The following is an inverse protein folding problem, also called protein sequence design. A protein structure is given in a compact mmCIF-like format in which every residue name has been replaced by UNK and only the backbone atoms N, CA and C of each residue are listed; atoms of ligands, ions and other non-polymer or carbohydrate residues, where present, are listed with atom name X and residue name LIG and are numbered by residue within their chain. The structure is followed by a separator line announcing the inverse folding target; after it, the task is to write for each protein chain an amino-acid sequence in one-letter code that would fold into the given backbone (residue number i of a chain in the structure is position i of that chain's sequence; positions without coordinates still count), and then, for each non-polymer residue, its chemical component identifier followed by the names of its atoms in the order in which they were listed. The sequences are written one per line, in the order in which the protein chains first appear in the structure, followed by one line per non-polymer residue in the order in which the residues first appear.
data_IF_517841526888
#
_entry.id   IF_517841526888
#
_cell.length_a   1.000
_cell.length_b   1.000
_cell.length_c   1.000
_cell.angle_alpha   90.00
_cell.angle_beta   90.00
_cell.angle_gamma   90.00
#
_symmetry.space_group_name_H-M   'P 1'
#
loop_
_entity.id
_entity.type
_entity.pdbx_description
1 polymer ?
#
# COMPACT_ATOMS: atom_id res chain seq x y z
N UNK A 1 33.42 -63.59 -27.39
CA UNK A 1 32.13 -64.65 -27.19
C UNK A 1 30.66 -63.88 -26.92
N UNK A 2 30.43 -62.44 -27.86
CA UNK A 2 30.34 -63.04 -29.29
C UNK A 2 29.75 -64.06 -29.47
N UNK A 3 29.02 -63.79 -30.85
CA UNK A 3 28.68 -62.64 -31.60
C UNK A 3 27.14 -62.58 -32.42
N UNK A 4 26.69 -61.68 -33.07
CA UNK A 4 25.85 -61.39 -34.31
C UNK A 4 24.80 -62.72 -34.64
N UNK A 5 23.74 -62.24 -35.58
CA UNK A 5 22.92 -61.42 -36.11
C UNK A 5 21.44 -61.69 -36.62
N UNK A 6 20.70 -61.81 -37.12
CA UNK A 6 20.39 -60.37 -37.92
C UNK A 6 19.28 -60.50 -38.59
N UNK A 7 18.20 -59.74 -38.42
CA UNK A 7 16.98 -59.13 -39.58
C UNK A 7 15.69 -59.78 -38.77
N UNK A 8 14.79 -59.21 -39.23
CA UNK A 8 13.89 -57.76 -39.62
C UNK A 8 12.47 -58.09 -40.17
N UNK A 9 12.00 -56.80 -39.70
CA UNK A 9 11.15 -55.91 -40.96
C UNK A 9 9.39 -56.37 -41.23
N UNK A 10 8.48 -55.14 -41.25
CA UNK A 10 7.20 -55.37 -41.92
C UNK A 10 6.21 -55.83 -40.96
N UNK A 11 5.18 -55.63 -40.64
CA UNK A 11 4.67 -54.19 -41.07
C UNK A 11 3.68 -54.25 -42.66
N UNK A 12 2.06 -54.44 -42.28
CA UNK A 12 1.21 -54.86 -43.51
C UNK A 12 0.89 -56.32 -44.19
N UNK A 13 0.31 -56.94 -43.00
CA UNK A 13 -1.29 -57.11 -43.59
C UNK A 13 -2.50 -58.09 -42.72
N UNK A 14 -3.68 -57.56 -42.85
CA UNK A 14 -4.74 -58.58 -42.40
C UNK A 14 -5.56 -57.85 -42.32
N UNK A 15 -6.94 -57.40 -43.51
CA UNK A 15 -8.08 -56.55 -42.97
C UNK A 15 -9.00 -57.13 -44.24
N UNK A 16 -9.62 -58.07 -43.68
CA UNK A 16 -11.32 -58.88 -44.42
C UNK A 16 -11.79 -59.86 -42.58
N UNK A 17 -12.90 -59.82 -43.21
CA UNK A 17 -14.09 -60.45 -42.50
C UNK A 17 -14.39 -59.92 -41.16
N UNK A 18 -15.69 -59.70 -40.99
CA UNK A 18 -17.06 -60.63 -41.71
C UNK A 18 -18.10 -59.22 -41.39
N UNK A 19 -19.29 -59.38 -42.34
CA UNK A 19 -20.07 -58.43 -42.72
C UNK A 19 -21.71 -58.83 -41.88
N UNK A 20 -22.34 -58.24 -41.80
CA UNK A 20 -24.14 -58.53 -41.65
C UNK A 20 -24.39 -58.30 -40.44
N UNK A 21 -25.67 -57.85 -39.94
CA UNK A 21 -26.77 -57.41 -41.01
C UNK A 21 -27.68 -55.76 -40.34
N UNK A 22 -27.88 -55.52 -42.10
CA UNK A 22 -28.92 -54.07 -42.11
C UNK A 22 -29.92 -54.48 -41.36
N UNK A 23 -30.84 -53.23 -40.72
CA UNK A 23 -31.89 -52.82 -41.34
C UNK A 23 -32.17 -51.15 -41.52
N UNK A 24 -32.86 -50.69 -42.42
CA UNK A 24 -32.94 -49.66 -43.11
C UNK A 24 -34.34 -48.87 -42.77
N UNK A 25 -34.74 -47.42 -44.08
CA UNK A 25 -35.17 -46.77 -43.24
C UNK A 25 -36.36 -46.04 -42.93
N UNK A 26 -36.45 -44.71 -42.92
CA UNK A 26 -38.15 -43.97 -43.40
C UNK A 26 -37.50 -42.23 -43.56
N UNK A 27 -38.18 -42.11 -44.99
CA UNK A 27 -37.71 -41.05 -46.02
C UNK A 27 -38.85 -39.66 -45.86
N UNK A 28 -38.53 -38.46 -45.83
CA UNK A 28 -39.44 -37.82 -46.64
C UNK A 28 -39.03 -36.23 -45.67
N UNK A 29 -39.42 -34.98 -46.20
CA UNK A 29 -39.08 -34.82 -47.48
C UNK A 29 -38.61 -33.33 -47.22
N UNK A 30 -38.04 -33.02 -48.77
CA UNK A 30 -37.06 -31.94 -49.22
C UNK A 30 -38.22 -30.89 -49.21
N UNK A 31 -37.58 -29.41 -49.30
CA UNK A 31 -37.15 -28.54 -50.17
C UNK A 31 -36.29 -27.28 -49.69
N UNK A 32 -35.68 -26.35 -50.38
CA UNK A 32 -34.39 -26.39 -49.82
C UNK A 32 -34.87 -24.49 -49.30
N UNK A 33 -33.78 -23.63 -49.40
CA UNK A 33 -33.09 -22.03 -49.09
C UNK A 33 -32.01 -21.86 -48.48
N UNK A 34 -30.86 -21.85 -49.95
CA UNK A 34 -29.72 -21.35 -49.68
C UNK A 34 -29.92 -19.61 -49.49
N UNK A 35 -29.62 -19.39 -48.27
CA UNK A 35 -29.27 -17.95 -48.07
C UNK A 35 -27.86 -18.13 -47.18
N UNK A 36 -26.40 -16.99 -47.87
CA UNK A 36 -25.55 -17.03 -47.52
C UNK A 36 -25.77 -16.12 -46.38
N UNK A 37 -25.16 -16.63 -45.08
CA UNK A 37 -24.87 -15.48 -43.91
C UNK A 37 -23.61 -15.46 -44.04
N UNK A 38 -22.65 -14.32 -44.41
CA UNK A 38 -21.70 -14.02 -43.96
C UNK A 38 -21.24 -12.62 -44.23
N UNK A 39 -20.39 -12.19 -42.91
CA UNK A 39 -20.23 -10.97 -42.09
C UNK A 39 -21.09 -9.71 -41.97
N UNK A 40 -21.32 -9.02 -41.08
CA UNK A 40 -20.57 -8.63 -39.58
C UNK A 40 -21.08 -9.32 -38.41
N UNK A 41 -20.70 -10.18 -37.77
CA UNK A 41 -21.05 -9.99 -36.47
C UNK A 41 -19.98 -9.81 -35.46
N UNK A 42 -20.33 -8.93 -35.56
CA UNK A 42 -18.71 -8.27 -34.82
C UNK A 42 -18.59 -8.60 -33.58
N UNK A 43 -17.67 -9.56 -33.11
CA UNK A 43 -17.64 -10.56 -31.97
C UNK A 43 -17.84 -9.71 -30.48
N UNK A 44 -19.40 -8.88 -30.36
CA UNK A 44 -19.51 -8.26 -29.26
C UNK A 44 -18.93 -9.14 -27.90
N UNK A 45 -17.46 -8.85 -27.53
CA UNK A 45 -17.25 -9.17 -26.29
C UNK A 45 -18.12 -8.65 -24.85
N UNK A 46 -17.61 -10.39 -24.53
CA UNK A 46 -18.88 -10.33 -22.78
C UNK A 46 -18.31 -8.64 -21.81
N UNK A 47 -19.97 -8.72 -21.30
CA UNK A 47 -19.81 -7.17 -20.29
C UNK A 47 -17.93 -7.65 -19.30
N UNK A 48 -17.30 -6.30 -19.33
CA UNK A 48 -16.36 -6.16 -18.34
C UNK A 48 -15.02 -6.90 -19.54
N UNK A 49 -14.96 -7.44 -20.84
CA UNK A 49 -14.10 -7.86 -21.39
C UNK A 49 -13.36 -6.68 -22.70
N UNK A 50 -12.06 -6.56 -22.52
CA UNK A 50 -11.45 -5.92 -22.88
C UNK A 50 -10.31 -6.17 -24.41
N UNK A 51 -9.98 -7.34 -24.24
CA UNK A 51 -9.78 -8.06 -25.29
C UNK A 51 -9.84 -10.00 -25.37
N UNK A 52 -9.65 -10.41 -26.62
CA UNK A 52 -9.97 -11.59 -26.61
C UNK A 52 -8.21 -12.22 -26.61
N UNK A 53 -8.18 -13.24 -26.05
CA UNK A 53 -6.73 -14.17 -26.32
C UNK A 53 -6.74 -15.52 -26.08
N UNK A 54 -6.21 -15.83 -27.60
CA UNK A 54 -6.10 -17.20 -27.39
C UNK A 54 -5.16 -17.83 -27.36
N UNK A 55 -5.16 -19.58 -26.08
CA UNK A 55 -4.06 -20.13 -25.74
C UNK A 55 -3.38 -20.86 -26.68
N UNK A 56 -2.68 -20.63 -27.17
CA UNK A 56 -1.33 -21.36 -28.37
C UNK A 56 -0.39 -22.06 -27.74
N UNK A 57 -0.06 -23.55 -27.83
CA UNK A 57 1.02 -24.30 -28.04
C UNK A 57 2.15 -23.42 -27.98
N UNK A 58 3.12 -23.32 -27.65
CA UNK A 58 4.21 -22.80 -27.69
C UNK A 58 4.44 -21.19 -26.86
N UNK A 59 3.40 -20.64 -27.38
CA UNK A 59 3.97 -18.58 -27.23
C UNK A 59 2.68 -18.72 -26.24
N UNK A 60 3.63 -19.33 -24.94
CA UNK A 60 3.49 -18.88 -23.47
C UNK A 60 3.81 -17.36 -22.70
N UNK A 61 5.45 -17.23 -23.69
CA UNK A 61 5.72 -15.81 -23.14
C UNK A 61 4.87 -15.06 -23.44
N UNK A 62 4.74 -15.00 -25.05
CA UNK A 62 3.35 -14.04 -25.21
C UNK A 62 2.21 -13.69 -25.10
N UNK A 63 1.81 -15.10 -24.84
CA UNK A 63 0.37 -14.95 -23.98
C UNK A 63 0.41 -14.47 -23.08
N UNK A 64 1.03 -14.10 -21.95
CA UNK A 64 1.56 -13.69 -20.82
C UNK A 64 1.83 -12.13 -21.31
N UNK A 65 2.64 -11.61 -21.87
CA UNK A 65 3.00 -10.05 -22.44
C UNK A 65 1.52 -9.40 -22.68
N UNK A 66 0.62 -10.44 -23.90
CA UNK A 66 -0.52 -9.69 -23.93
C UNK A 66 -1.57 -9.37 -22.86
N UNK A 67 -2.04 -10.54 -21.46
CA UNK A 67 -1.98 -10.43 -20.54
C UNK A 67 -1.73 -9.49 -19.41
N UNK A 68 -0.11 -9.24 -19.56
CA UNK A 68 0.24 -7.85 -18.66
C UNK A 68 -0.05 -6.61 -19.61
N UNK A 69 -0.47 -6.49 -20.76
CA UNK A 69 -0.60 -5.33 -21.24
C UNK A 69 -1.83 -5.04 -20.92
N UNK A 70 -3.02 -6.01 -20.96
CA UNK A 70 -4.52 -5.79 -20.57
C UNK A 70 -4.94 -5.53 -19.06
N UNK A 71 -3.99 -6.20 -18.17
CA UNK A 71 -3.78 -5.88 -16.73
C UNK A 71 -3.29 -3.85 -16.60
N UNK A 72 -2.29 -3.63 -17.21
CA UNK A 72 -2.04 -2.46 -17.16
C UNK A 72 -3.10 -1.64 -17.67
N UNK A 73 -3.30 -1.67 -18.87
CA UNK A 73 -4.41 -0.61 -19.74
C UNK A 73 -5.58 -0.65 -18.88
N UNK A 74 -5.75 -1.94 -18.08
CA UNK A 74 -7.50 -1.79 -17.74
C UNK A 74 -7.80 -1.94 -16.07
N UNK A 75 -6.38 -2.30 -15.05
CA UNK A 75 -6.28 -2.17 -13.41
C UNK A 75 -5.08 -1.34 -13.01
N UNK A 76 -5.87 -0.13 -13.26
CA UNK A 76 -5.12 0.70 -12.34
C UNK A 76 -5.27 0.03 -10.38
N UNK A 77 -5.14 -1.35 -10.37
CA UNK A 77 -5.07 -1.21 -9.33
C UNK A 77 -3.66 -2.27 -8.99
N UNK A 78 -3.14 -2.95 -9.93
CA UNK A 78 -1.95 -3.47 -9.77
C UNK A 78 -0.86 -2.76 -10.14
N UNK A 79 0.25 -2.76 -9.33
CA UNK A 79 1.81 -2.31 -9.07
C UNK A 79 2.70 -3.29 -8.74
N UNK A 80 3.90 -2.87 -8.86
CA UNK A 80 4.89 -3.69 -8.24
C UNK A 80 5.38 -2.97 -7.05
N UNK A 81 5.93 -3.63 -6.32
CA UNK A 81 6.50 -2.82 -4.85
C UNK A 81 7.44 -4.39 -4.07
N UNK A 82 8.88 -4.02 -3.66
CA UNK A 82 9.59 -4.81 -2.53
C UNK A 82 9.77 -6.30 -3.26
N UNK A 83 9.40 -6.20 -4.79
CA UNK A 83 10.06 -8.04 -5.14
C UNK A 83 8.81 -8.58 -5.48
N UNK A 84 7.83 -8.09 -5.51
CA UNK A 84 6.50 -8.53 -5.59
C UNK A 84 5.53 -7.79 -6.36
N UNK A 85 4.18 -8.17 -6.73
CA UNK A 85 3.38 -7.49 -7.48
C UNK A 85 2.20 -7.31 -6.40
N UNK A 86 1.72 -5.93 -6.02
CA UNK A 86 1.18 -5.84 -5.06
C UNK A 86 0.02 -4.74 -5.76
N UNK A 87 -1.06 -5.12 -4.91
CA UNK A 87 -2.43 -3.86 -4.85
C UNK A 87 -3.09 -3.07 -3.39
N UNK A 88 -3.21 -2.16 -3.45
CA UNK A 88 -4.63 -1.88 -2.64
C UNK A 88 -5.24 -2.83 -2.39
N UNK A 89 -5.61 -2.40 -1.24
CA UNK A 89 -7.10 -3.10 -0.48
C UNK A 89 -7.35 -2.05 0.50
N UNK A 90 -8.67 -2.27 0.72
CA UNK A 90 -9.30 -1.85 2.21
C UNK A 90 -9.22 -2.86 3.21
N UNK A 91 -8.22 -2.43 4.31
CA UNK A 91 -8.02 -3.56 5.46
C UNK A 91 -9.53 -3.71 6.31
N UNK A 92 -9.72 -4.53 6.63
CA UNK A 92 -11.03 -4.81 7.86
C UNK A 92 -10.58 -4.47 9.51
N UNK A 93 -10.87 -3.88 10.10
CA UNK A 93 -10.63 -3.55 11.83
C UNK A 93 -10.29 -5.32 11.95
N UNK A 94 -8.83 -5.61 12.24
CA UNK A 94 -7.93 -6.36 12.46
C UNK A 94 -6.97 -6.24 13.34
N UNK A 95 -6.54 -7.13 14.19
CA UNK A 95 -5.11 -7.55 15.17
C UNK A 95 -4.26 -8.57 14.82
N UNK A 96 -3.16 -8.53 14.03
CA UNK A 96 -2.33 -9.27 13.62
C UNK A 96 -0.97 -8.78 14.53
N UNK A 97 -0.57 -10.59 14.62
CA UNK A 97 1.03 -10.25 15.70
C UNK A 97 0.71 -9.37 16.66
N UNK A 98 0.37 -8.66 17.29
CA UNK A 98 0.43 -7.20 17.94
C UNK A 98 0.10 -5.62 17.65
N UNK A 99 -0.20 -5.85 15.97
CA UNK A 99 -0.61 -4.85 14.88
C UNK A 99 -1.74 -4.43 14.69
N UNK A 100 -2.30 -3.27 15.18
CA UNK A 100 -4.17 -3.51 15.25
C UNK A 100 -4.14 -2.33 13.93
N UNK A 101 -5.20 -2.38 13.36
CA UNK A 101 -5.35 -1.08 12.06
C UNK A 101 -7.06 -0.93 12.37
N UNK A 102 -7.49 0.33 11.23
CA UNK A 102 -9.04 0.48 12.46
C UNK A 102 -9.25 0.25 10.88
N UNK A 103 -10.91 0.45 10.75
CA UNK A 103 -11.64 0.17 9.77
C UNK A 103 -11.76 0.79 8.45
N UNK A 104 -11.52 0.71 6.97
CA UNK A 104 -11.30 1.26 6.07
C UNK A 104 -9.50 1.69 5.94
N UNK A 105 -8.56 1.50 6.55
CA UNK A 105 -7.13 2.01 6.72
C UNK A 105 -7.13 0.90 5.07
N UNK A 106 -6.95 1.85 4.27
CA UNK A 106 -5.96 1.22 2.98
C UNK A 106 -4.74 0.88 3.29
N UNK A 107 -4.34 -0.28 3.01
CA UNK A 107 -3.04 -0.92 2.60
C UNK A 107 -2.86 -1.56 1.44
N UNK A 108 -1.50 -1.96 1.52
CA UNK A 108 -0.68 -2.20 0.01
C UNK A 108 -0.72 -4.55 0.54
N UNK A 109 -1.29 -5.03 0.03
CA UNK A 109 -0.97 -6.33 0.32
C UNK A 109 -0.52 -7.02 -1.27
N UNK A 110 0.02 -8.38 -1.20
CA UNK A 110 0.45 -8.67 -2.24
C UNK A 110 -0.42 -9.36 -3.25
N UNK A 111 -0.13 -9.38 -4.31
CA UNK A 111 -1.12 -10.27 -5.66
C UNK A 111 -0.76 -11.62 -5.40
N UNK A 112 -1.48 -12.50 -5.60
CA UNK A 112 -1.58 -13.81 -5.69
C UNK A 112 -2.24 -14.63 -6.58
N UNK A 113 -1.59 -15.37 -7.07
CA UNK A 113 -1.85 -16.45 -8.67
C UNK A 113 -3.46 -16.40 -8.59
N UNK A 114 -4.64 -16.54 -7.34
CA UNK A 114 -5.84 -16.71 -7.77
C UNK A 114 -6.43 -15.38 -8.19
N UNK A 115 -6.29 -14.37 -6.84
CA UNK A 115 -6.71 -12.68 -7.18
C UNK A 115 -5.97 -12.57 -8.91
N UNK A 116 -5.23 -13.01 -9.21
CA UNK A 116 -4.40 -12.42 -10.88
C UNK A 116 -5.11 -13.52 -11.64
N UNK A 117 -5.82 -14.15 -11.24
CA UNK A 117 -6.49 -15.11 -12.19
C UNK A 117 -7.72 -14.99 -12.65
N UNK A 118 -8.67 -14.46 -10.98
CA UNK A 118 -9.55 -13.74 -11.51
C UNK A 118 -9.71 -12.81 -12.23
N UNK A 119 -8.93 -11.46 -11.88
CA UNK A 119 -8.59 -10.07 -12.71
C UNK A 119 -8.48 -10.83 -14.08
N UNK A 120 -7.99 -11.61 -14.35
CA UNK A 120 -7.07 -12.30 -15.81
C UNK A 120 -9.12 -12.44 -16.48
N UNK A 121 -8.81 -13.43 -15.78
CA UNK A 121 -11.10 -13.79 -16.23
C UNK A 121 -11.80 -12.60 -16.29
N UNK A 122 -12.00 -11.55 -15.48
CA UNK A 122 -12.69 -10.75 -15.50
C UNK A 122 -12.39 -9.70 -16.82
N UNK A 123 -11.10 -9.51 -17.16
CA UNK A 123 -10.91 -8.32 -18.07
C UNK A 123 -11.05 -9.01 -19.99
N UNK A 124 -10.25 -10.13 -19.58
CA UNK A 124 -10.00 -10.93 -20.92
C UNK A 124 -11.01 -11.75 -21.39
N UNK A 125 -11.70 -12.13 -22.80
CA UNK A 125 -12.30 -13.31 -22.93
C UNK A 125 -11.37 -14.45 -23.59
N UNK A 126 -10.93 -15.38 -22.75
CA UNK A 126 -9.78 -16.64 -23.12
C UNK A 126 -10.67 -17.77 -24.22
N UNK A 127 -10.13 -18.07 -24.86
CA UNK A 127 -10.35 -18.76 -25.70
C UNK A 127 -9.42 -20.34 -26.02
N UNK A 128 -9.09 -21.62 -26.52
CA UNK A 128 -8.60 -22.12 -26.93
C UNK A 128 -9.09 -22.88 -28.18
N UNK A 129 -8.22 -23.92 -28.52
CA UNK A 129 -8.51 -24.38 -29.84
C UNK A 129 -8.91 -25.90 -29.41
N UNK A 130 -10.18 -26.39 -30.11
CA UNK A 130 -10.61 -27.96 -29.66
C UNK A 130 -11.05 -28.60 -31.06
N UNK A 131 -10.48 -29.15 -30.88
CA UNK A 131 -9.93 -30.67 -32.32
C UNK A 131 -11.07 -31.35 -32.54
N UNK A 132 -11.81 -31.57 -31.46
CA UNK A 132 -13.60 -32.24 -31.17
C UNK A 132 -14.67 -31.60 -32.03
N UNK A 133 -14.09 -30.13 -31.91
CA UNK A 133 -15.45 -29.25 -32.58
C UNK A 133 -14.45 -28.12 -33.74
N UNK A 134 -13.68 -28.72 -34.50
CA UNK A 134 -12.58 -27.78 -35.25
C UNK A 134 -12.61 -26.46 -35.15
N UNK A 135 -12.76 -25.87 -33.72
CA UNK A 135 -12.80 -24.34 -33.97
C UNK A 135 -12.54 -24.10 -32.51
N UNK A 136 -12.27 -22.84 -32.18
CA UNK A 136 -11.88 -22.04 -31.12
C UNK A 136 -13.20 -21.92 -30.04
N UNK A 137 -12.94 -22.67 -28.74
CA UNK A 137 -14.30 -22.61 -27.80
C UNK A 137 -13.54 -21.58 -26.74
N UNK A 138 -14.68 -21.10 -26.08
CA UNK A 138 -14.60 -19.84 -24.27
C UNK A 138 -13.95 -21.00 -23.75
N UNK A 139 -12.90 -20.57 -22.60
CA UNK A 139 -12.50 -20.69 -21.51
C UNK A 139 -12.29 -19.75 -20.33
N UNK A 140 -11.15 -20.22 -19.77
CA UNK A 140 -10.90 -19.43 -18.31
C UNK A 140 -9.47 -19.33 -18.63
N UNK A 141 -8.69 -18.15 -18.25
CA UNK A 141 -7.54 -18.33 -18.30
C UNK A 141 -6.82 -19.44 -17.17
N UNK A 142 -5.71 -19.67 -18.24
CA UNK A 142 -4.69 -20.39 -17.57
C UNK A 142 -4.00 -20.21 -16.55
N UNK A 143 -4.26 -20.91 -14.90
CA UNK A 143 -3.49 -20.29 -13.95
C UNK A 143 -1.67 -20.07 -14.08
N UNK A 144 -1.13 -20.75 -15.32
CA UNK A 144 -0.17 -20.67 -15.70
C UNK A 144 0.33 -19.34 -16.03
N UNK A 145 -0.51 -18.31 -16.65
CA UNK A 145 -0.14 -17.22 -17.36
C UNK A 145 0.14 -16.19 -15.85
N UNK A 146 -0.91 -16.29 -14.65
CA UNK A 146 -0.52 -15.56 -13.64
C UNK A 146 0.33 -16.02 -12.54
N UNK A 147 0.74 -17.45 -12.83
CA UNK A 147 1.61 -17.74 -11.83
C UNK A 147 3.30 -16.96 -13.09
N UNK A 148 3.13 -17.63 -14.40
CA UNK A 148 4.28 -16.46 -14.74
C UNK A 148 4.37 -15.17 -14.76
N UNK A 149 3.32 -14.43 -14.78
CA UNK A 149 3.38 -13.03 -14.59
C UNK A 149 3.88 -12.86 -13.15
N UNK A 150 3.46 -13.42 -11.73
CA UNK A 150 4.43 -13.28 -10.59
C UNK A 150 5.49 -14.00 -10.58
N UNK A 151 6.09 -14.70 -11.42
CA UNK A 151 7.16 -14.81 -11.22
C UNK A 151 8.39 -13.71 -12.18
N UNK A 152 7.81 -12.52 -12.60
CA UNK A 152 8.52 -11.79 -13.63
C UNK A 152 9.17 -10.34 -12.72
N UNK A 153 9.74 -10.42 -11.92
CA UNK A 153 10.14 -10.19 -10.66
C UNK A 153 11.27 -9.60 -11.29
N UNK A 154 11.77 -7.87 -11.34
CA UNK A 154 12.28 -6.85 -11.96
C UNK A 154 12.47 -6.98 -13.46
N UNK A 155 10.69 -7.33 -14.27
CA UNK A 155 10.96 -7.70 -15.73
C UNK A 155 9.43 -6.82 -16.00
N UNK A 156 8.80 -6.89 -14.91
CA UNK A 156 7.11 -5.75 -15.07
C UNK A 156 7.50 -4.64 -15.69
N UNK A 157 6.25 -4.55 -16.35
CA UNK A 157 5.75 -2.97 -16.88
C UNK A 157 4.67 -2.39 -16.04
N UNK A 158 4.47 -2.81 -15.28
CA UNK A 158 3.61 -2.38 -13.46
C UNK A 158 4.35 -0.90 -13.12
N UNK A 159 3.31 -0.05 -12.61
CA UNK A 159 4.42 1.29 -11.87
C UNK A 159 4.80 0.52 -10.75
N UNK A 160 5.53 1.39 -9.87
CA UNK A 160 6.23 1.01 -8.96
C UNK A 160 5.61 1.85 -7.71
N UNK A 161 5.35 0.84 -6.86
CA UNK A 161 4.65 1.90 -6.02
C UNK A 161 5.53 2.00 -4.32
N UNK A 162 5.65 3.09 -4.59
CA UNK A 162 6.62 3.51 -2.83
C UNK A 162 5.38 3.28 -1.62
N UNK A 163 4.25 4.22 -1.62
CA UNK A 163 3.61 4.29 -0.57
C UNK A 163 2.49 5.02 -1.22
N UNK A 164 1.12 5.04 -0.49
CA UNK A 164 -0.42 5.82 0.05
C UNK A 164 -0.09 7.06 0.50
N UNK A 165 -0.73 7.82 0.05
CA UNK A 165 -0.99 9.01 0.54
C UNK A 165 -2.64 9.23 0.87
N UNK A 166 -3.25 9.41 1.32
CA UNK A 166 -4.63 9.97 1.29
C UNK A 166 -5.09 11.60 2.08
N UNK A 167 -4.24 12.36 1.64
CA UNK A 167 -4.30 13.64 1.76
C UNK A 167 -2.97 14.05 0.65
N UNK A 168 -2.91 15.27 0.16
CA UNK A 168 -1.89 16.26 0.05
C UNK A 168 -0.85 15.96 0.74
N UNK A 169 0.42 16.20 -0.10
CA UNK A 169 1.91 16.11 0.86
C UNK A 169 2.76 16.85 -0.19
N UNK A 170 3.80 16.98 0.19
CA UNK A 170 5.07 17.88 -0.89
C UNK A 170 5.73 17.05 -1.35
N UNK A 171 6.31 16.97 -2.55
CA UNK A 171 7.19 15.78 -3.06
C UNK A 171 8.68 16.05 -2.04
N UNK A 172 9.78 15.50 -2.07
CA UNK A 172 11.28 16.30 -2.02
C UNK A 172 11.60 17.17 -2.31
N UNK A 173 11.36 18.07 -3.75
CA UNK A 173 11.67 19.19 -4.27
C UNK A 173 11.09 20.29 -3.54
N UNK A 174 10.26 19.85 -2.69
CA UNK A 174 9.30 20.61 -1.82
C UNK A 174 8.11 21.32 -2.98
N UNK A 175 7.51 21.03 -3.95
CA UNK A 175 6.57 20.84 -4.61
C UNK A 175 5.29 20.59 -4.06
N UNK A 176 3.65 20.82 -5.11
CA UNK A 176 2.88 20.17 -4.26
C UNK A 176 2.21 19.32 -4.77
N UNK A 177 1.94 18.47 -4.16
CA UNK A 177 1.23 16.94 -4.64
C UNK A 177 -0.31 16.56 -4.41
N UNK A 178 -1.01 17.49 -4.79
CA UNK A 178 -2.90 17.69 -4.43
C UNK A 178 -3.59 16.82 -4.85
N UNK A 179 -3.46 16.57 -6.67
CA UNK A 179 -4.18 15.83 -7.33
C UNK A 179 -4.13 14.15 -7.23
N UNK A 180 -5.39 13.64 -7.04
CA UNK A 180 -5.71 12.33 -6.93
C UNK A 180 -5.32 11.35 -8.17
N UNK A 181 -4.41 10.22 -8.10
CA UNK A 181 -3.86 9.54 -8.94
C UNK A 181 -2.39 9.36 -8.33
N UNK A 182 -1.59 8.82 -9.53
CA UNK A 182 -0.17 8.44 -9.17
C UNK A 182 0.44 9.28 -9.77
N UNK A 183 1.95 9.66 -8.83
CA UNK A 183 2.48 10.26 -9.19
C UNK A 183 3.95 9.60 -9.70
N UNK A 184 4.31 9.86 -11.33
CA UNK A 184 5.61 9.11 -11.25
C UNK A 184 7.27 9.54 -10.93
N UNK A 185 7.29 10.50 -10.36
CA UNK A 185 8.29 11.32 -10.18
C UNK A 185 8.63 10.90 -8.45
N UNK A 186 7.32 10.22 -7.74
CA UNK A 186 7.45 9.80 -5.88
C UNK A 186 7.07 8.31 -6.03
N UNK A 187 7.06 8.10 -6.89
CA UNK A 187 5.87 6.75 -7.09
C UNK A 187 5.13 6.47 -6.02
N UNK A 188 4.09 8.06 -5.16
CA UNK A 188 2.96 7.56 -3.83
C UNK A 188 1.79 7.67 -5.33
N UNK A 189 0.74 6.77 -4.56
CA UNK A 189 -0.41 6.86 -5.07
C UNK A 189 -1.30 7.76 -3.96
N UNK A 190 -1.75 8.63 -4.28
CA UNK A 190 -2.88 9.27 -3.76
C UNK A 190 -4.45 8.87 -3.76
N UNK A 191 -4.41 8.32 -2.70
CA UNK A 191 -6.26 7.94 -2.83
C UNK A 191 -6.92 8.99 -1.98
N UNK A 192 -7.47 9.62 -2.81
CA UNK A 192 -8.23 11.01 -2.08
C UNK A 192 -9.78 10.25 -1.71
N UNK A 193 -10.23 10.45 -0.80
CA UNK A 193 -11.43 10.21 0.14
C UNK A 193 -12.32 11.09 0.00
N UNK A 194 -11.83 12.17 0.20
CA UNK A 194 -12.62 13.25 0.24
C UNK A 194 -11.62 14.76 -0.39
N UNK A 195 -12.48 15.78 -0.79
CA UNK A 195 -11.44 17.37 -1.38
C UNK A 195 -10.76 17.78 -0.06
N UNK A 196 -9.68 18.46 -0.77
CA UNK A 196 -9.08 19.32 0.01
C UNK A 196 -8.89 20.79 -0.61
N UNK A 197 -8.74 21.91 0.07
CA UNK A 197 -8.65 23.39 -0.53
C UNK A 197 -6.75 23.81 -1.21
N UNK A 198 -6.86 24.23 -2.20
CA UNK A 198 -5.76 24.23 -2.54
C UNK A 198 -4.74 24.98 -1.46
N UNK A 199 -3.52 24.15 -1.79
CA UNK A 199 -2.30 24.98 -1.08
C UNK A 199 -1.62 26.16 -1.74
N UNK A 200 -1.42 27.35 -1.07
CA UNK A 200 -0.49 28.47 -1.81
C UNK A 200 0.32 27.40 -2.46
N UNK A 201 1.02 28.13 -3.43
CA UNK A 201 2.56 27.48 -3.82
C UNK A 201 3.15 28.55 -2.91
N UNK A 202 3.70 29.97 -3.07
CA UNK A 202 4.64 30.69 -2.42
C UNK A 202 4.14 31.76 -1.12
N UNK A 203 3.42 30.77 -0.09
CA UNK A 203 3.05 31.73 0.85
C UNK A 203 3.63 31.95 1.26
N UNK A 204 3.04 33.91 2.67
CA UNK A 204 3.98 34.35 2.89
C UNK A 204 4.46 34.14 4.54
N UNK A 205 5.46 34.78 5.19
CA UNK A 205 5.54 34.26 6.66
C UNK A 205 4.44 34.27 7.16
N UNK A 206 3.30 35.53 7.20
CA UNK A 206 2.12 35.43 7.64
C UNK A 206 1.27 34.37 7.40
N UNK A 207 1.25 34.30 6.14
CA UNK A 207 0.31 33.04 6.18
C UNK A 207 0.88 31.70 6.74
N UNK A 208 1.84 31.63 6.54
CA UNK A 208 2.82 30.59 7.31
C UNK A 208 2.90 30.41 9.06
N UNK A 209 2.49 32.04 9.37
CA UNK A 209 2.60 32.03 11.00
C UNK A 209 0.89 31.18 10.96
N UNK A 210 -0.15 32.23 10.77
CA UNK A 210 -1.34 31.96 10.53
C UNK A 210 -2.04 30.44 10.82
N UNK A 211 -1.50 29.44 9.28
CA UNK A 211 -1.73 28.22 9.49
C UNK A 211 -0.49 27.70 10.57
N UNK A 212 0.15 27.36 11.42
CA UNK A 212 0.84 27.16 12.01
C UNK A 212 -0.29 27.29 13.72
N UNK A 213 -0.59 28.61 13.66
CA UNK A 213 -1.52 28.76 15.09
C UNK A 213 -3.06 28.32 14.81
N UNK A 214 -3.56 27.96 13.64
CA UNK A 214 -4.55 27.38 13.60
C UNK A 214 -4.57 25.91 13.83
N UNK A 215 -3.44 25.09 13.44
CA UNK A 215 -3.33 23.90 14.02
C UNK A 215 -2.85 24.10 15.75
N UNK A 216 -2.29 24.84 16.31
CA UNK A 216 -2.02 25.30 17.91
C UNK A 216 -3.03 25.49 18.31
N UNK A 217 -4.47 26.22 17.88
CA UNK A 217 -5.27 26.83 18.01
C UNK A 217 -6.54 25.32 18.15
N UNK A 218 -6.34 24.49 16.80
CA UNK A 218 -7.36 24.02 16.95
C UNK A 218 -7.38 22.35 17.22
N UNK A 219 -6.33 22.20 17.50
CA UNK A 219 -5.94 20.95 17.73
C UNK A 219 -5.03 20.77 18.98
N UNK A 220 -3.85 21.77 19.49
CA UNK A 220 -2.85 21.46 20.71
C UNK A 220 -3.49 22.08 21.84
N UNK A 221 -4.65 23.05 21.36
CA UNK A 221 -4.86 23.85 22.53
C UNK A 221 -5.17 23.27 24.01
N UNK A 222 -6.07 22.02 23.97
CA UNK A 222 -6.18 21.65 25.14
C UNK A 222 -5.40 20.76 25.79
N UNK A 223 -4.38 20.45 25.26
CA UNK A 223 -3.29 19.40 25.90
C UNK A 223 -1.88 20.34 27.03
N UNK A 224 -2.29 19.47 28.21
CA UNK A 224 -1.61 19.95 29.13
C UNK A 224 -0.13 19.46 29.25
N UNK A 225 0.49 20.23 28.48
CA UNK A 225 1.84 20.49 27.93
C UNK A 225 2.60 20.97 29.14
N UNK A 226 4.29 20.09 29.17
CA UNK A 226 4.55 20.78 30.78
C UNK A 226 5.47 22.04 30.46
N UNK A 227 5.82 22.26 29.18
CA UNK A 227 6.57 23.48 28.81
C UNK A 227 6.39 23.85 27.06
N UNK A 228 6.66 25.55 26.53
CA UNK A 228 6.66 25.67 25.63
C UNK A 228 6.99 24.76 24.51
N UNK A 229 8.59 23.93 24.66
CA UNK A 229 8.93 22.96 23.51
C UNK A 229 7.98 22.05 23.17
N UNK A 230 7.60 21.06 24.16
CA UNK A 230 6.34 20.18 24.11
C UNK A 230 5.47 20.20 23.05
N UNK A 231 4.76 21.51 23.48
CA UNK A 231 3.63 21.92 22.27
C UNK A 231 4.49 21.70 20.80
N UNK A 232 5.74 22.43 20.92
CA UNK A 232 6.59 22.76 19.36
C UNK A 232 6.95 21.06 19.06
N UNK A 233 7.35 20.09 20.08
CA UNK A 233 7.72 18.91 19.67
C UNK A 233 6.36 18.31 19.03
N UNK A 234 5.10 18.57 19.45
CA UNK A 234 4.17 18.06 19.03
C UNK A 234 3.44 18.72 18.11
N UNK A 235 3.72 20.00 17.14
CA UNK A 235 3.32 20.61 16.31
C UNK A 235 4.27 19.91 15.44
N UNK A 236 5.69 19.54 15.50
CA UNK A 236 6.99 19.11 14.40
C UNK A 236 6.22 17.82 14.05
N UNK A 237 5.56 16.86 14.99
CA UNK A 237 5.08 15.68 14.77
C UNK A 237 4.34 15.96 14.00
N UNK A 238 3.05 16.79 13.87
CA UNK A 238 1.75 17.33 13.22
C UNK A 238 2.81 17.01 11.24
N UNK A 239 3.78 18.24 11.50
CA UNK A 239 3.85 18.81 10.00
C UNK A 239 5.49 17.26 9.86
N UNK A 240 6.06 16.74 10.19
CA UNK A 240 6.62 15.44 9.97
C UNK A 240 5.99 14.69 9.61
N UNK A 241 4.63 14.96 9.96
CA UNK A 241 3.65 13.58 9.27
C UNK A 241 3.19 14.17 7.96
N UNK A 242 2.82 15.11 7.53
CA UNK A 242 2.11 15.83 6.80
C UNK A 242 2.99 15.59 5.54
N UNK A 243 4.51 15.63 5.56
CA UNK A 243 5.47 15.47 4.81
C UNK A 243 6.46 14.43 4.74
N UNK A 244 6.09 13.36 5.42
CA UNK A 244 6.83 12.41 5.54
C UNK A 244 7.52 11.43 4.58
N UNK A 245 6.57 11.50 3.45
CA UNK A 245 7.40 10.87 2.16
C UNK A 245 8.36 12.09 1.44
N UNK A 246 8.67 12.79 1.64
CA UNK A 246 9.44 13.87 0.68
C UNK A 246 10.71 13.30 1.73
N UNK A 247 10.48 13.25 3.06
CA UNK A 247 11.80 13.50 4.06
C UNK A 247 12.69 11.74 3.87
N UNK A 248 13.77 12.35 3.47
CA UNK A 248 14.76 11.29 3.54
C UNK A 248 14.97 10.27 5.07
N UNK A 249 14.50 10.98 5.89
CA UNK A 249 14.87 10.08 7.45
C UNK A 249 13.49 11.33 8.56
N UNK A 250 13.26 10.54 9.35
CA UNK A 250 12.44 11.27 10.29
C UNK A 250 12.74 10.94 11.46
N UNK A 251 12.99 11.85 12.41
CA UNK A 251 13.02 11.12 13.84
C UNK A 251 11.37 10.30 14.42
N UNK A 252 11.44 9.53 15.47
CA UNK A 252 10.28 9.45 16.19
C UNK A 252 9.46 10.36 16.93
N UNK A 253 8.34 10.67 17.40
CA UNK A 253 7.75 11.84 18.21
C UNK A 253 7.59 10.81 19.14
N UNK A 254 7.82 10.90 20.81
CA UNK A 254 7.75 10.13 21.65
C UNK A 254 6.77 11.07 22.37
N UNK A 255 5.82 11.19 23.23
CA UNK A 255 4.70 11.18 24.09
C UNK A 255 4.97 10.95 25.24
N UNK A 256 4.91 11.52 26.32
CA UNK A 256 5.59 10.80 27.76
C UNK A 256 4.63 11.92 28.56
N UNK A 257 3.85 11.41 30.05
CA UNK A 257 3.35 11.65 30.73
C UNK A 257 3.32 11.06 32.74
N UNK A 258 2.78 11.20 33.43
CA UNK A 258 3.54 11.23 34.62
C UNK A 258 2.38 9.75 35.34
N UNK A 259 0.92 10.07 34.36
CA UNK A 259 -0.28 9.07 35.00
C UNK A 259 -0.60 8.42 33.26
N UNK A 260 -1.45 7.00 33.62
CA UNK A 260 -2.16 6.76 32.32
C UNK A 260 -3.36 8.03 31.96
N UNK A 261 -4.18 8.00 30.95
CA UNK A 261 -5.50 8.78 30.44
C UNK A 261 -4.73 9.98 30.40
N UNK A 262 -3.65 10.06 30.50
CA UNK A 262 -3.21 11.81 30.45
C UNK A 262 -3.32 12.61 28.83
N UNK A 263 -4.06 11.75 28.06
CA UNK A 263 -4.26 12.49 26.21
C UNK A 263 -3.54 11.87 25.82
N UNK A 264 -1.90 11.28 25.86
CA UNK A 264 -1.04 10.68 24.87
C UNK A 264 -1.64 10.02 23.58
N UNK A 265 -2.10 9.28 23.81
CA UNK A 265 -3.04 8.43 22.82
C UNK A 265 -3.58 8.64 21.78
N UNK A 266 -3.89 9.55 22.11
CA UNK A 266 -5.38 10.66 22.19
C UNK A 266 -4.36 11.58 20.99
N UNK A 267 -3.06 12.41 21.83
CA UNK A 267 -2.56 13.29 20.58
C UNK A 267 -1.69 12.94 19.74
N UNK A 268 -1.25 11.50 19.83
CA UNK A 268 -0.51 10.42 18.51
C UNK A 268 -2.22 10.00 17.35
N UNK A 269 -3.22 9.74 17.77
CA UNK A 269 -4.13 9.59 17.04
C UNK A 269 -4.60 10.88 16.29
N UNK A 270 -4.53 12.22 16.87
CA UNK A 270 -4.37 13.47 16.05
C UNK A 270 -3.81 13.44 14.60
N UNK A 271 -3.05 13.09 15.25
CA UNK A 271 -1.46 13.01 14.21
C UNK A 271 -1.93 12.24 12.74
N UNK A 272 -2.25 11.23 13.27
CA UNK A 272 -2.93 10.32 12.26
C UNK A 272 -4.00 10.79 11.85
N UNK A 273 -5.06 11.24 12.19
CA UNK A 273 -6.13 11.70 12.05
C UNK A 273 -6.33 13.06 10.91
N UNK A 274 -5.68 13.85 11.10
CA UNK A 274 -4.95 14.92 10.47
C UNK A 274 -4.42 14.43 9.21
N UNK A 275 -3.50 13.70 9.10
CA UNK A 275 -2.66 12.86 7.86
C UNK A 275 -3.39 12.10 6.94
N UNK A 276 -4.32 11.29 7.51
CA UNK A 276 -4.55 9.53 6.64
C UNK A 276 -5.82 9.80 7.17
N UNK A 277 -6.88 10.90 7.36
CA UNK A 277 -8.24 10.45 8.16
C UNK A 277 -9.14 9.53 9.28
N UNK A 278 -7.76 8.77 10.07
CA UNK A 278 -7.95 7.82 10.34
C UNK A 278 -6.84 7.66 11.84
N UNK A 279 -7.23 6.95 13.09
CA UNK A 279 -6.18 6.97 14.05
C UNK A 279 -5.53 6.14 13.61
N UNK A 280 -4.29 5.96 14.67
CA UNK A 280 -3.03 5.53 14.15
C UNK A 280 -2.95 3.73 13.88
N UNK A 281 -2.28 3.30 13.15
CA UNK A 281 -1.90 2.28 13.52
C UNK A 281 -1.08 1.63 14.54
N UNK A 282 -2.08 1.12 15.60
CA UNK A 282 -1.34 0.79 17.05
C UNK A 282 -0.30 -0.40 17.23
N UNK A 283 0.92 -0.51 17.16
CA UNK A 283 1.49 -1.36 17.35
C UNK A 283 2.26 -1.48 18.97
N UNK A 284 1.97 -2.93 19.61
CA UNK A 284 2.63 -2.81 20.93
C UNK A 284 4.11 -3.07 20.48
N UNK A 285 4.72 -2.32 21.55
CA UNK A 285 5.93 -2.47 22.00
C UNK A 285 6.74 -4.07 21.98
N UNK A 286 7.71 -4.38 22.09
CA UNK A 286 8.42 -5.63 22.38
C UNK A 286 9.63 -5.49 22.55
N UNK A 287 10.15 -6.32 23.40
CA UNK A 287 12.26 -5.51 23.84
C UNK A 287 12.33 -6.65 23.42
N UNK A 288 11.93 -8.21 22.76
CA UNK A 288 12.49 -9.29 21.95
C UNK A 288 12.48 -8.30 20.08
N UNK A 289 14.47 -8.32 20.46
CA UNK A 289 14.52 -7.55 18.80
C UNK A 289 14.16 -8.63 17.55
N UNK A 290 13.80 -10.15 17.43
CA UNK A 290 13.79 -10.46 16.49
C UNK A 290 11.96 -10.39 16.38
N UNK A 291 11.22 -10.42 16.96
CA UNK A 291 9.97 -10.06 17.19
C UNK A 291 9.71 -8.73 16.46
N UNK A 292 10.84 -7.79 17.19
CA UNK A 292 10.21 -6.11 16.79
C UNK A 292 10.60 -6.22 15.04
N UNK A 293 11.69 -6.73 14.54
CA UNK A 293 12.33 -6.59 13.40
C UNK A 293 11.67 -7.33 12.54
N UNK A 294 10.38 -8.76 12.62
CA UNK A 294 9.31 -9.23 12.26
C UNK A 294 8.22 -8.29 12.14
N UNK A 295 8.43 -7.78 13.08
CA UNK A 295 6.37 -6.47 13.21
C UNK A 295 7.00 -5.48 12.56
N UNK A 296 7.71 -4.48 12.37
CA UNK A 296 8.29 -3.58 11.93
C UNK A 296 8.42 -3.49 9.97
N UNK A 297 8.98 -4.83 9.66
CA UNK A 297 8.40 -5.40 8.02
C UNK A 297 7.59 -5.14 7.95
N UNK A 298 6.36 -5.95 8.79
CA UNK A 298 5.23 -6.25 8.34
C UNK A 298 4.54 -5.71 7.96
N UNK A 299 4.53 -3.90 8.84
CA UNK A 299 4.41 -2.86 8.87
C UNK A 299 4.66 -1.88 7.21
N UNK A 300 5.67 -1.96 7.29
CA UNK A 300 6.45 -1.21 6.09
C UNK A 300 6.02 -1.79 5.03
N UNK A 301 5.89 -3.25 4.69
CA UNK A 301 5.38 -4.00 3.58
C UNK A 301 3.59 -3.65 3.24
N UNK A 302 3.22 -3.38 4.71
CA UNK A 302 1.36 -3.15 4.71
C UNK A 302 1.36 -1.75 3.85
N UNK A 303 2.45 -0.80 4.24
CA UNK A 303 1.83 0.61 3.97
C UNK A 303 1.68 1.61 4.91
N UNK A 304 1.00 1.56 5.93
CA UNK A 304 0.81 2.42 7.09
C UNK A 304 1.14 3.36 6.83
N UNK A 305 0.82 5.01 6.72
CA UNK A 305 1.88 6.15 7.03
C UNK A 305 1.95 6.47 7.91
N UNK A 306 1.12 6.21 9.27
CA UNK A 306 1.20 6.86 10.73
C UNK A 306 1.32 5.27 11.86
N UNK A 307 2.18 5.12 12.74
CA UNK A 307 2.64 3.97 13.39
C UNK A 307 2.70 4.53 15.07
N UNK A 308 1.88 4.08 16.18
CA UNK A 308 2.43 4.41 17.65
C UNK A 308 2.55 2.93 17.95
N UNK A 309 3.52 3.44 18.85
CA UNK A 309 4.35 2.44 19.76
C UNK A 309 3.67 2.63 20.95
N UNK A 310 2.16 1.89 21.04
CA UNK A 310 1.53 2.08 22.44
C UNK A 310 1.70 1.31 23.30
N UNK A 311 1.60 2.48 24.82
CA UNK A 311 1.91 1.69 26.18
C UNK A 311 3.30 0.62 25.93
N UNK A 312 4.23 1.94 25.68
CA UNK A 312 5.91 1.29 26.03
C UNK A 312 6.27 1.40 27.51
N UNK A 313 6.22 0.20 28.13
CA UNK A 313 6.77 0.09 29.79
C UNK A 313 8.35 -0.57 29.87
N UNK A 314 8.91 0.79 30.33
CA UNK A 314 10.44 0.87 30.39
C UNK A 314 11.12 1.85 29.26
N UNK A 315 12.14 1.34 29.04
CA UNK A 315 13.10 2.49 27.99
C UNK A 315 12.93 1.56 26.24
N UNK A 316 12.58 2.84 25.62
CA UNK A 316 12.68 3.10 24.03
C UNK A 316 13.78 2.82 23.37
N UNK A 317 14.14 1.70 22.91
CA UNK A 317 15.54 1.08 22.54
C UNK A 317 15.04 0.43 21.08
N UNK A 318 16.41 -0.48 20.30
CA UNK A 318 16.85 -1.28 19.18
C UNK A 318 16.76 -1.03 17.71
N UNK A 319 18.30 -1.58 17.60
CA UNK A 319 18.81 -1.47 16.52
C UNK A 319 17.85 -1.38 15.40
N UNK A 320 16.81 -2.17 15.11
CA UNK A 320 15.54 -2.36 14.19
C UNK A 320 15.41 -1.19 14.41
N UNK A 321 14.57 -0.32 14.90
CA UNK A 321 14.18 0.92 14.98
C UNK A 321 14.92 2.17 14.21
N UNK A 322 16.11 1.71 15.32
CA UNK A 322 17.27 3.29 15.00
C UNK A 322 17.60 2.84 13.50
N UNK A 323 17.27 1.73 12.60
CA UNK A 323 17.71 1.33 11.48
C UNK A 323 16.61 1.71 10.53
N UNK A 324 15.46 1.92 10.76
CA UNK A 324 14.03 2.32 10.31
C UNK A 324 14.57 4.08 10.27
N UNK A 325 14.58 4.82 11.12
CA UNK A 325 14.92 5.94 11.23
C UNK A 325 15.59 6.69 10.82
N UNK A 326 16.93 5.95 10.55
CA UNK A 326 17.88 6.57 9.44
C UNK A 326 18.21 6.34 8.54
N UNK A 327 17.46 5.46 7.67
CA UNK A 327 17.70 4.58 6.40
C UNK A 327 16.04 4.96 5.52
N UNK A 328 16.80 4.99 4.46
CA UNK A 328 15.61 5.50 3.49
C UNK A 328 14.59 4.03 2.85
N UNK A 329 15.43 3.12 3.45
CA UNK A 329 14.69 1.06 3.38
C UNK A 329 15.14 0.27 4.28
N UNK A 330 14.16 -0.42 4.66
CA UNK A 330 14.62 -1.40 5.75
C UNK A 330 14.53 -2.63 4.71
N UNK A 331 15.40 -3.79 5.24
CA UNK A 331 15.22 -4.79 4.45
C UNK A 331 15.51 -6.50 6.08
N UNK A 332 14.42 -7.22 5.65
CA UNK A 332 14.85 -8.94 6.71
C UNK A 332 14.31 -9.53 5.59
N UNK A 333 14.45 -10.54 6.50
CA UNK A 333 13.64 -12.51 5.96
C UNK A 333 11.92 -12.09 6.37
N UNK A 334 11.03 -12.30 5.36
CA UNK A 334 10.02 -12.24 5.25
C UNK A 334 9.09 -13.44 5.66
N UNK A 335 8.21 -13.44 7.16
CA UNK A 335 7.59 -14.26 7.98
C UNK A 335 7.33 -15.61 7.39
N UNK A 336 7.68 -16.71 7.68
CA UNK A 336 7.41 -17.95 7.09
C UNK A 336 7.74 -18.40 6.06
N UNK A 337 9.19 -17.56 5.10
CA UNK A 337 9.56 -17.71 4.23
C UNK A 337 10.86 -18.26 4.12
N UNK A 338 11.79 -18.24 3.32
CA UNK A 338 13.06 -17.88 2.83
C UNK A 338 13.74 -16.48 2.29
N UNK A 339 12.65 -15.96 2.12
CA UNK A 339 12.53 -14.31 1.12
C UNK A 339 13.01 -13.47 1.89
N UNK A 340 13.46 -12.47 1.04
CA UNK A 340 14.17 -11.38 1.93
C UNK A 340 12.76 -10.31 1.13
N UNK A 341 12.11 -9.40 2.06
CA UNK A 341 11.72 -8.00 1.92
C UNK A 341 12.33 -6.70 2.27
N UNK A 342 12.12 -5.70 1.46
CA UNK A 342 12.79 -4.68 1.51
C UNK A 342 12.09 -3.46 0.66
N UNK A 343 11.37 -2.45 2.55
CA UNK A 343 10.56 -1.60 2.43
C UNK A 343 11.11 -0.72 2.64
N UNK A 344 10.58 0.47 2.04
CA UNK A 344 10.67 2.07 2.11
C UNK A 344 10.34 2.35 3.57
N UNK A 345 10.79 3.15 4.76
CA UNK A 345 10.76 3.41 5.77
C UNK A 345 9.93 5.01 5.76
N UNK A 346 9.34 5.23 5.13
CA UNK A 346 7.98 6.48 4.79
C UNK A 346 7.16 6.95 5.49
N UNK A 347 7.26 6.51 6.34
CA UNK A 347 6.21 5.88 7.98
C UNK A 347 6.40 6.92 9.12
N UNK A 348 5.19 7.29 9.40
CA UNK A 348 5.37 8.52 10.42
C UNK A 348 5.78 7.26 11.75
N UNK A 349 6.84 7.69 12.20
CA UNK A 349 6.58 6.47 14.14
C UNK A 349 6.00 7.46 15.30
N UNK A 350 5.54 7.08 16.16
CA UNK A 350 5.30 7.93 17.56
C UNK A 350 5.22 7.00 18.11
N UNK A 351 5.10 6.95 19.45
CA UNK A 351 5.42 6.18 20.61
C UNK A 351 4.61 6.77 21.81
N UNK A 352 4.47 6.01 22.58
CA UNK A 352 3.07 6.42 24.09
C UNK A 352 3.87 6.00 25.29
N UNK A 353 4.55 6.25 26.47
CA UNK A 353 4.69 5.67 27.30
C UNK A 353 4.15 6.66 29.11
N UNK A 354 4.18 5.67 29.61
CA UNK A 354 4.37 6.47 31.53
C UNK A 354 5.51 7.14 31.47
N UNK A 355 5.75 7.67 32.29
CA UNK A 355 7.44 8.10 32.52
C UNK A 355 8.42 7.67 31.43
N UNK A 356 7.97 7.43 29.99
CA UNK A 356 8.91 6.55 28.85
C UNK A 356 10.47 7.18 28.84
N UNK A 357 11.17 6.52 29.31
CA UNK A 357 12.40 6.81 28.97
C UNK A 357 13.12 6.47 27.42
N UNK A 358 14.18 7.16 26.90
CA UNK A 358 14.91 6.77 25.57
C UNK A 358 16.13 6.38 26.01
N UNK A 359 16.64 5.13 25.03
CA UNK A 359 18.07 4.56 25.64
C UNK A 359 18.75 4.41 24.76
N UNK A 360 20.25 4.44 24.78
CA UNK A 360 20.91 3.85 23.81
C UNK A 360 21.01 4.72 22.46
N UNK A 361 21.38 4.24 21.68
CA UNK A 361 21.23 5.36 19.76
C UNK A 361 19.64 5.55 19.82
N UNK A 362 18.71 5.23 20.47
CA UNK A 362 17.45 6.07 20.31
C UNK A 362 17.34 7.49 20.89
N UNK A 363 18.10 7.82 21.82
CA UNK A 363 18.29 9.19 22.18
C UNK A 363 18.38 10.16 21.15
N UNK A 364 19.17 10.07 20.05
CA UNK A 364 19.13 11.24 18.99
C UNK A 364 18.34 10.80 18.15
N UNK A 365 17.23 10.09 18.04
CA UNK A 365 16.46 10.01 17.08
C UNK A 365 15.01 10.32 17.14
N UNK A 366 14.80 10.65 18.76
CA UNK A 366 13.73 10.36 19.25
C UNK A 366 13.51 12.50 19.67
N UNK A 367 11.98 12.54 19.04
CA UNK A 367 11.51 13.96 19.75
C UNK A 367 10.80 13.89 20.94
N UNK A 368 10.95 14.21 21.72
CA UNK A 368 10.20 13.81 23.33
C UNK A 368 9.43 14.98 23.45
N UNK A 369 7.89 14.48 24.18
CA UNK A 369 7.03 15.83 24.53
C UNK A 369 6.40 15.53 25.29
N UNK A 370 6.68 15.75 26.28
CA UNK A 370 5.75 15.35 28.16
C UNK A 370 4.61 16.56 28.19
N UNK A 371 3.46 15.51 28.98
CA UNK A 371 2.73 15.85 29.50
C UNK A 371 2.30 16.05 30.80
N UNK A 372 1.14 16.88 31.68
CA UNK A 372 1.17 16.81 33.21
C UNK A 372 -0.21 17.46 32.95
N UNK A 373 -1.31 16.82 32.95
CA UNK A 373 -2.56 17.10 33.49
C UNK A 373 -2.82 17.55 34.91
N UNK A 374 -2.01 17.90 35.73
CA UNK A 374 -2.07 18.65 36.71
C UNK A 374 -3.34 18.37 37.85
N UNK A 375 -3.54 17.23 38.03
CA UNK A 375 -5.27 16.18 38.25
C UNK A 375 -4.60 14.81 38.69
N UNK A 376 -4.96 15.05 39.68
CA UNK A 376 -5.47 13.49 40.36
C UNK A 376 -6.33 12.06 39.22
N UNK A 377 -7.17 12.85 38.95
CA UNK A 377 -7.97 11.85 37.92
C UNK A 377 -7.87 12.70 36.29
N UNK A 378 -6.62 12.24 35.75
CA UNK A 378 -6.42 12.70 33.88
C UNK A 378 -8.14 12.08 33.32
N UNK A 379 -8.48 10.66 33.78
CA UNK A 379 -9.64 10.46 33.50
C UNK A 379 -11.12 11.30 33.71
N UNK A 380 -11.29 11.70 34.34
CA UNK A 380 -12.38 12.76 34.27
C UNK A 380 -12.17 14.14 33.88
N UNK A 381 -11.02 14.37 33.27
CA UNK A 381 -10.59 15.99 32.47
C UNK A 381 -11.26 15.85 31.33
N UNK A 382 -12.47 16.70 30.94
CA UNK A 382 -13.18 16.84 29.67
C UNK A 382 -12.29 17.63 29.09
N UNK A 383 -11.88 17.42 27.35
CA UNK A 383 -11.68 18.33 26.43
C UNK A 383 -12.36 19.13 25.99
N UNK A 384 -12.05 20.48 25.61
CA UNK A 384 -13.17 21.25 24.74
C UNK A 384 -14.29 20.91 23.79
N UNK A 385 -13.59 19.81 23.00
CA UNK A 385 -14.04 19.43 21.71
C UNK A 385 -13.98 17.49 22.06
N UNK A 386 -14.94 16.92 20.85
CA UNK A 386 -14.08 15.65 20.67
C UNK A 386 -13.26 15.94 19.54
N UNK A 387 -12.18 15.28 19.49
CA UNK A 387 -11.09 15.48 18.49
C UNK A 387 -10.87 14.22 17.75
N UNK A 388 -11.56 13.06 17.84
CA UNK A 388 -11.90 12.19 17.10
C UNK A 388 -12.87 12.56 16.20
N UNK A 389 -13.79 13.13 16.68
CA UNK A 389 -15.05 13.71 15.51
C UNK A 389 -13.96 15.16 14.67
N UNK A 390 -13.68 15.88 15.60
CA UNK A 390 -13.39 17.42 15.13
C UNK A 390 -12.78 17.60 13.95
N UNK A 391 -11.60 16.49 14.10
CA UNK A 391 -10.51 16.49 13.11
C UNK A 391 -10.95 15.68 11.93
N UNK A 392 -11.70 14.89 11.83
CA UNK A 392 -12.42 14.27 10.40
C UNK A 392 -12.97 15.58 9.93
N UNK A 393 -13.40 16.23 10.78
CA UNK A 393 -14.51 17.47 9.88
C UNK A 393 -13.97 18.40 9.56
N UNK A 394 -12.59 18.63 10.15
CA UNK A 394 -12.07 19.41 9.93
C UNK A 394 -10.79 19.05 8.54
N UNK A 395 -10.60 18.03 8.37
CA UNK A 395 -9.32 17.97 7.83
C UNK A 395 -8.70 18.31 6.88
N UNK A 396 -9.41 18.77 6.04
CA UNK A 396 -9.05 19.53 4.60
C UNK A 396 -8.22 21.07 4.75
N UNK A 397 -8.83 21.54 6.17
CA UNK A 397 -8.24 23.23 6.23
C UNK A 397 -6.80 22.90 6.89
N UNK A 398 -7.07 21.53 8.19
CA UNK A 398 -5.80 21.56 9.10
C UNK A 398 -4.87 20.47 8.20
N UNK A 399 -4.99 19.53 6.81
CA UNK A 399 -3.87 19.07 5.88
C UNK A 399 -3.40 20.56 5.42
N UNK A 400 -3.95 21.45 4.69
CA UNK A 400 -3.66 22.84 3.99
C UNK A 400 -3.38 23.83 4.54
N UNK A 401 -3.03 23.71 5.76
CA UNK A 401 -2.62 24.60 6.81
C UNK A 401 -1.12 24.34 7.12
N UNK A 402 -1.06 22.51 7.71
CA UNK A 402 0.22 22.11 7.80
C UNK A 402 0.85 22.15 6.43
N UNK A 403 0.83 21.95 5.28
CA UNK A 403 1.47 22.19 4.00
C UNK A 403 1.37 23.70 3.71
N UNK A 404 0.59 24.47 4.05
CA UNK A 404 1.24 25.93 3.68
C UNK A 404 1.93 26.70 4.90
N UNK A 405 2.45 26.42 6.08
CA UNK A 405 3.33 26.62 6.62
C UNK A 405 4.65 26.03 6.87
N UNK A 406 4.92 24.78 5.96
CA UNK A 406 6.02 24.24 5.24
C UNK A 406 6.51 24.97 3.53
N UNK A 407 5.55 25.35 2.44
CA UNK A 407 5.40 25.81 1.38
C UNK A 407 5.75 27.24 1.89
N UNK A 408 5.53 28.33 3.17
CA UNK A 408 6.44 29.17 3.24
C UNK A 408 7.45 29.26 3.95
N UNK A 409 7.63 28.40 4.54
CA UNK A 409 9.64 28.09 4.77
C UNK A 409 10.23 27.60 3.83
N UNK A 410 9.44 27.12 2.77
CA UNK A 410 10.07 26.75 1.21
C UNK A 410 10.48 28.04 0.48
N UNK A 411 9.62 29.00 0.23
CA UNK A 411 9.27 30.07 -0.18
C UNK A 411 10.20 31.06 0.36
N UNK A 412 10.54 30.95 1.73
CA UNK A 412 11.50 31.78 2.19
C UNK A 412 12.88 31.65 2.27
N UNK A 413 12.71 30.60 1.19
CA UNK A 413 14.56 30.23 1.28
C UNK A 413 15.39 29.01 1.72
N UNK A 414 14.17 28.68 2.73
CA UNK A 414 14.40 27.33 3.65
C UNK A 414 15.75 27.92 4.86
N UNK A 415 15.28 29.58 5.37
CA UNK A 415 16.31 29.64 6.13
C UNK A 415 17.10 29.18 7.12
N UNK A 416 18.37 28.89 7.50
CA UNK A 416 18.51 28.41 9.07
C UNK A 416 17.89 28.50 10.06
N UNK A 417 17.23 27.51 10.56
CA UNK A 417 16.69 27.97 12.50
C UNK A 417 18.66 28.02 13.18
N UNK A 418 18.15 29.45 14.12
CA UNK A 418 19.05 30.15 14.98
C UNK A 418 18.91 28.85 16.33
N UNK A 419 19.51 27.78 15.94
CA UNK A 419 19.87 26.64 16.84
C UNK A 419 21.36 26.94 17.10
N UNK A 420 21.59 26.84 18.70
CA UNK A 420 22.47 27.36 19.23
C UNK A 420 23.45 26.05 18.80
N UNK A 421 24.76 26.36 18.65
CA UNK A 421 25.58 25.20 17.83
C UNK A 421 26.10 24.03 19.24
N UNK A 422 25.15 22.89 19.20
CA UNK A 422 25.52 22.40 20.18
C UNK A 422 26.64 20.59 19.61
N UNK A 423 27.68 21.12 19.32
CA UNK A 423 28.72 20.35 18.90
C UNK A 423 28.86 18.80 19.58
#
# INVERSE_FOLDING_TARGET
MGDDDDNGKNVLDLAAERLKARKTPKTGKNRPGDAKGGDDAATRLPVGRHATLEIRPGESPELADEAERVLIERDGNIYQRSGYLARLAVSKPETVHGIRRRDGTVTIVPVDADYLTDRLNRLIAWQKYSFRMSRLVTCNAPRQVASTLLSRSGAWAFKQLTGIITAPTLRPDGSIFEKPGYDEATGLLFHAEQAFPPIPESPGREDGRAALDHLIEGVLSGFDFTAAHDRAAALSGILTAAVRPSLRTAPLHAFSAPRPASGKSLLADCIALIVTGRPATNMSFTPDPDESRKRILTILLGGDQVINLDNIEGALEGDALCSVLTNETYSDRMLGTQRQGTAPTCVTWLATGNNLAVAGDMTRRVVLCALDPKTDRPEERLFSKDLYRWIPENRPALVAAALTALRAYIAAGRPPASVADTG
#
